data_IF_706911486076
#
_entry.id   IF_706911486076
#
_cell.length_a   1.000
_cell.length_b   1.000
_cell.length_c   1.000
_cell.angle_alpha   90.00
_cell.angle_beta   90.00
_cell.angle_gamma   90.00
#
_symmetry.space_group_name_H-M   'P 1'
#
loop_
_entity.id
_entity.type
_entity.pdbx_description
1 polymer ?
#
# COMPACT_ATOMS: atom_id res chain seq x y z
N UNK A 1 -13.79 8.85 14.39
CA UNK A 1 -12.84 8.11 14.28
C UNK A 1 -12.26 8.17 15.63
N UNK A 2 -11.73 7.17 16.38
CA UNK A 2 -11.20 7.54 17.38
C UNK A 2 -9.46 6.94 17.48
N UNK A 3 -8.95 8.30 17.34
CA UNK A 3 -7.27 8.18 17.00
C UNK A 3 -6.60 7.92 18.74
N UNK A 4 -5.57 7.00 18.52
CA UNK A 4 -4.47 6.41 20.00
C UNK A 4 -3.50 7.35 19.95
N UNK A 5 -3.26 7.76 20.73
CA UNK A 5 -1.67 8.58 20.81
C UNK A 5 -0.43 7.90 21.02
N UNK A 6 0.06 8.32 20.70
CA UNK A 6 1.70 7.29 20.63
C UNK A 6 2.09 7.06 21.61
N UNK A 7 2.90 5.93 21.94
CA UNK A 7 3.27 5.01 22.68
C UNK A 7 4.33 4.54 22.75
N UNK A 8 5.15 4.31 23.64
CA UNK A 8 6.59 3.73 23.30
C UNK A 8 6.17 2.04 23.37
N UNK A 9 5.13 1.15 24.07
CA UNK A 9 5.03 0.09 24.21
C UNK A 9 3.34 -0.11 24.77
N UNK A 10 2.52 -0.15 23.17
CA UNK A 10 1.50 -0.42 23.38
C UNK A 10 0.68 -1.39 24.45
N UNK A 11 0.06 -1.12 25.35
CA UNK A 11 -0.70 -2.48 26.16
C UNK A 11 -1.21 -3.41 25.40
N UNK A 12 -1.35 -4.40 25.44
CA UNK A 12 -2.71 -5.27 24.57
C UNK A 12 -4.00 -4.62 25.69
N UNK A 13 -5.12 -4.76 24.83
CA UNK A 13 -5.91 -3.99 25.74
C UNK A 13 -6.37 -6.04 26.63
N UNK A 14 -7.03 -5.40 27.94
CA UNK A 14 -7.24 -6.77 28.87
C UNK A 14 -8.04 -7.84 28.04
N UNK A 15 -7.13 -9.36 27.70
CA UNK A 15 -7.82 -10.38 27.31
C UNK A 15 -9.65 -10.45 26.60
N UNK A 16 -9.88 -9.90 25.36
CA UNK A 16 -10.37 -10.40 25.02
C UNK A 16 -9.98 -11.67 23.99
N UNK A 17 -9.33 -12.85 24.39
CA UNK A 17 -9.14 -14.13 23.53
C UNK A 17 -10.90 -14.68 23.19
N UNK A 18 -11.11 -13.85 22.64
CA UNK A 18 -12.79 -13.85 21.61
C UNK A 18 -11.71 -14.58 20.49
N UNK A 19 -11.73 -16.11 19.60
CA UNK A 19 -11.15 -16.64 19.27
C UNK A 19 -11.16 -15.92 17.98
N UNK A 20 -9.83 -15.33 17.48
CA UNK A 20 -9.83 -13.83 16.38
C UNK A 20 -10.78 -13.79 15.48
N UNK A 21 -11.55 -13.20 15.56
CA UNK A 21 -12.87 -12.97 14.50
C UNK A 21 -11.79 -12.52 13.68
N UNK A 22 -11.82 -13.00 11.58
CA UNK A 22 -11.42 -11.97 11.05
C UNK A 22 -12.13 -10.70 11.28
N UNK A 23 -11.49 -9.59 11.23
CA UNK A 23 -12.54 -8.64 10.94
C UNK A 23 -13.14 -8.60 10.20
N UNK A 24 -14.38 -7.72 10.10
CA UNK A 24 -15.13 -7.84 9.34
C UNK A 24 -14.52 -7.09 7.86
N UNK A 25 -14.89 -6.76 6.51
CA UNK A 25 -14.60 -5.54 5.43
C UNK A 25 -15.17 -5.30 4.65
N UNK A 26 -14.96 -4.07 4.21
CA UNK A 26 -15.48 -3.28 3.71
C UNK A 26 -14.95 -3.25 2.27
N UNK A 27 -15.87 -4.17 1.14
CA UNK A 27 -15.92 -4.08 -0.07
C UNK A 27 -15.91 -3.09 -1.30
N UNK A 28 -15.19 -2.29 -1.67
CA UNK A 28 -15.24 -1.37 -2.96
C UNK A 28 -15.64 -1.93 -4.26
N UNK A 29 -16.18 -1.80 -4.78
CA UNK A 29 -17.00 -2.60 -5.73
C UNK A 29 -16.54 -1.57 -6.96
N UNK A 30 -16.36 -2.25 -8.58
CA UNK A 30 -15.54 -1.29 -9.81
C UNK A 30 -17.40 -1.51 -10.65
N UNK A 31 -18.30 -0.36 -10.53
CA UNK A 31 -19.26 -0.33 -11.16
C UNK A 31 -19.74 -0.44 -12.89
N UNK A 32 -18.83 -0.46 -13.78
CA UNK A 32 -18.05 -0.88 -14.93
C UNK A 32 -18.13 -2.46 -15.19
N UNK A 33 -18.39 -3.33 -14.10
CA UNK A 33 -18.33 -4.82 -14.58
C UNK A 33 -19.52 -5.10 -13.54
N UNK A 34 -20.13 -6.28 -13.92
CA UNK A 34 -21.20 -7.08 -13.95
C UNK A 34 -21.04 -7.97 -12.82
N UNK A 35 -22.23 -8.29 -11.84
CA UNK A 35 -21.59 -9.10 -10.40
C UNK A 35 -20.85 -8.15 -9.38
N UNK A 36 -20.35 -8.86 -8.27
CA UNK A 36 -19.28 -8.41 -7.26
C UNK A 36 -17.89 -8.46 -7.66
N UNK A 37 -17.62 -7.50 -8.67
CA UNK A 37 -16.47 -6.97 -9.16
C UNK A 37 -15.61 -6.38 -7.90
N UNK A 38 -15.05 -7.15 -7.02
CA UNK A 38 -14.42 -6.11 -5.74
C UNK A 38 -12.91 -5.37 -6.01
N UNK A 39 -13.19 -4.42 -6.49
CA UNK A 39 -11.25 -3.74 -6.50
C UNK A 39 -10.61 -3.64 -5.43
N UNK A 40 -11.32 -3.50 -3.98
CA UNK A 40 -10.57 -3.19 -3.08
C UNK A 40 -11.24 -4.52 -1.86
N UNK A 41 -10.85 -4.85 -0.82
CA UNK A 41 -11.83 -5.41 0.23
C UNK A 41 -10.83 -4.63 1.43
N UNK A 42 -11.52 -4.03 2.53
CA UNK A 42 -10.08 -3.49 3.53
C UNK A 42 -10.87 -4.10 4.62
N UNK A 43 -9.99 -4.32 5.72
CA UNK A 43 -10.76 -4.65 6.69
C UNK A 43 -10.51 -3.67 7.92
N UNK A 44 -12.33 -3.59 8.39
CA UNK A 44 -13.05 -2.80 8.69
C UNK A 44 -12.66 -2.31 10.61
N UNK A 45 -10.96 -1.88 10.39
CA UNK A 45 -10.54 -1.48 11.87
C UNK A 45 -11.00 -0.40 12.59
N UNK A 46 -11.71 0.18 11.94
CA UNK A 46 -11.85 1.75 12.18
C UNK A 46 -13.37 1.87 13.02
N UNK A 47 -13.79 1.64 13.95
CA UNK A 47 -14.52 1.48 14.51
C UNK A 47 -15.67 0.93 14.18
N UNK A 48 -15.61 -0.72 13.51
CA UNK A 48 -16.59 -0.75 12.44
C UNK A 48 -16.59 -0.72 11.38
N UNK A 49 -15.36 0.21 10.98
CA UNK A 49 -16.06 0.41 9.51
C UNK A 49 -14.40 0.66 8.93
N UNK A 50 -14.09 1.73 8.01
CA UNK A 50 -12.82 2.18 7.34
C UNK A 50 -12.98 3.80 7.17
N UNK A 51 -11.66 4.34 7.28
CA UNK A 51 -11.93 5.57 7.20
C UNK A 51 -12.01 5.91 5.88
N UNK A 52 -13.18 7.33 6.05
CA UNK A 52 -13.42 7.72 4.27
C UNK A 52 -12.16 7.84 3.32
N UNK A 53 -11.12 9.06 3.74
CA UNK A 53 -10.18 9.56 2.99
C UNK A 53 -8.79 8.48 2.51
N UNK A 54 -8.87 7.56 3.93
CA UNK A 54 -7.73 6.32 3.38
C UNK A 54 -8.55 5.50 2.39
N UNK A 55 -9.81 4.91 1.98
CA UNK A 55 -10.50 4.22 1.68
C UNK A 55 -10.55 4.93 0.19
N UNK A 56 -11.19 6.24 -0.01
CA UNK A 56 -10.89 7.02 -1.25
C UNK A 56 -9.56 7.24 -1.86
N UNK A 57 -8.70 7.32 -1.17
CA UNK A 57 -7.20 7.51 -1.53
C UNK A 57 -6.93 6.05 -2.18
N UNK A 58 -6.84 4.84 -1.66
CA UNK A 58 -6.90 3.25 -2.01
C UNK A 58 -7.42 3.16 -3.37
N UNK A 59 -8.81 3.70 -3.46
CA UNK A 59 -9.76 3.05 -4.56
C UNK A 59 -9.09 4.21 -5.13
N UNK A 60 -8.72 5.35 -5.24
CA UNK A 60 -7.98 6.03 -6.13
C UNK A 60 -6.77 5.59 -7.03
N UNK A 61 -5.60 5.14 -6.03
CA UNK A 61 -4.64 4.73 -6.46
C UNK A 61 -4.50 3.38 -7.59
N UNK A 62 -5.57 2.30 -6.78
CA UNK A 62 -6.44 1.19 -8.09
C UNK A 62 -6.66 2.27 -9.22
N UNK A 63 -7.06 3.10 -9.12
CA UNK A 63 -7.47 3.80 -10.56
C UNK A 63 -7.40 4.67 -11.21
N UNK A 64 -5.23 4.24 -11.20
CA UNK A 64 -4.56 5.11 -12.08
C UNK A 64 -4.26 6.79 -11.05
N UNK A 65 -4.56 7.20 -10.06
CA UNK A 65 -4.61 8.72 -9.52
C UNK A 65 -5.79 9.39 -9.27
N UNK A 66 -6.92 8.50 -9.22
CA UNK A 66 -8.33 9.23 -9.52
C UNK A 66 -9.36 9.22 -8.28
N UNK A 67 -8.65 9.96 -7.17
CA UNK A 67 -9.26 10.09 -6.04
C UNK A 67 -9.88 11.52 -6.34
N UNK A 68 -9.66 12.54 -6.69
CA UNK A 68 -10.03 13.79 -6.82
C UNK A 68 -11.66 14.00 -7.07
N UNK A 69 -11.92 12.86 -8.01
CA UNK A 69 -12.65 12.83 -9.17
C UNK A 69 -13.71 11.81 -9.12
N UNK A 70 -12.96 11.04 -7.99
CA UNK A 70 -13.41 9.30 -7.76
C UNK A 70 -14.82 9.72 -6.29
N UNK A 71 -15.85 9.25 -6.11
CA UNK A 71 -16.86 8.87 -4.64
C UNK A 71 -16.98 7.84 -5.18
N UNK A 72 -17.80 7.60 -3.50
CA UNK A 72 -18.48 6.47 -3.07
C UNK A 72 -20.16 6.75 -3.74
N UNK A 73 -20.76 5.60 -4.28
CA UNK A 73 -22.03 5.40 -4.43
C UNK A 73 -22.46 4.07 -3.29
N UNK A 74 -23.55 4.06 -3.09
CA UNK A 74 -24.50 2.95 -2.79
C UNK A 74 -25.09 1.56 -3.55
N UNK A 75 -25.25 2.37 -4.85
CA UNK A 75 -25.40 1.78 -5.99
C UNK A 75 -24.73 2.06 -7.18
N UNK A 76 -24.99 1.07 -8.01
CA UNK A 76 -23.77 1.06 -9.49
C UNK A 76 -23.92 1.98 -10.37
N UNK A 77 -25.05 2.71 -10.34
CA UNK A 77 -25.00 3.64 -11.37
C UNK A 77 -24.61 4.94 -10.93
N UNK A 78 -24.34 5.15 -9.74
CA UNK A 78 -23.60 6.66 -9.20
C UNK A 78 -24.77 7.43 -8.79
N UNK A 79 -25.91 7.39 -8.93
CA UNK A 79 -26.80 8.03 -8.30
C UNK A 79 -27.16 8.29 -6.88
N UNK A 80 -26.58 7.26 -6.09
CA UNK A 80 -26.82 7.48 -4.86
C UNK A 80 -25.83 7.71 -3.91
N UNK A 81 -24.87 9.16 -4.19
CA UNK A 81 -23.54 9.07 -3.67
C UNK A 81 -23.96 9.19 -2.18
N UNK A 82 -22.81 8.53 -1.43
CA UNK A 82 -22.26 8.67 -0.30
C UNK A 82 -21.80 10.32 -0.32
N UNK A 83 -21.90 10.70 1.09
CA UNK A 83 -21.75 11.79 1.89
C UNK A 83 -20.53 11.19 2.89
N UNK A 84 -19.11 11.88 2.59
CA UNK A 84 -18.12 11.77 3.64
C UNK A 84 -18.94 12.05 5.33
N UNK A 85 -19.15 11.01 5.83
CA UNK A 85 -19.34 10.69 7.17
C UNK A 85 -18.89 11.95 8.11
N UNK A 86 -19.89 12.18 9.17
CA UNK A 86 -18.91 13.35 10.13
C UNK A 86 -17.47 12.40 10.82
N UNK A 87 -17.61 11.21 11.03
CA UNK A 87 -17.00 10.37 11.91
C UNK A 87 -15.90 10.32 11.15
N UNK A 88 -16.18 10.54 9.57
CA UNK A 88 -14.94 9.73 8.53
C UNK A 88 -15.26 8.48 8.45
N UNK A 89 -15.96 7.84 8.79
CA UNK A 89 -16.03 6.11 8.49
C UNK A 89 -16.95 6.04 8.17
N UNK A 90 -16.95 4.97 7.02
CA UNK A 90 -17.74 4.05 5.92
C UNK A 90 -18.49 2.53 7.00
N UNK A 91 -19.41 1.89 7.04
CA UNK A 91 -19.95 1.38 7.55
C UNK A 91 -20.39 0.27 6.95
N UNK A 92 -20.73 0.49 5.84
CA UNK A 92 -21.83 -0.68 5.14
C UNK A 92 -20.34 -1.49 4.03
N UNK A 93 -21.16 -3.10 4.32
CA UNK A 93 -20.42 -3.76 3.89
C UNK A 93 -20.18 -3.62 2.62
N UNK A 94 -20.68 -3.02 1.28
CA UNK A 94 -20.28 -2.50 0.08
C UNK A 94 -20.74 -1.19 -0.40
N UNK A 95 -19.51 -0.37 -0.96
CA UNK A 95 -19.54 0.76 -1.81
C UNK A 95 -19.06 0.49 -3.36
N UNK A 96 -19.55 1.39 -4.20
CA UNK A 96 -18.94 1.29 -5.91
C UNK A 96 -18.33 1.93 -5.57
N UNK A 97 -17.01 2.35 -6.15
CA UNK A 97 -16.15 3.37 -6.38
C UNK A 97 -16.30 4.18 -8.00
N UNK A 98 -16.86 5.27 -8.16
CA UNK A 98 -17.67 5.74 -8.78
C UNK A 98 -16.31 6.47 -9.95
N UNK A 99 -16.69 6.73 -10.81
CA UNK A 99 -15.46 8.17 -11.72
C UNK A 99 -16.63 8.37 -13.17
N UNK A 100 -16.20 9.90 -13.12
CA UNK A 100 -17.09 10.66 -13.98
C UNK A 100 -16.92 9.78 -15.41
N UNK A 101 -18.22 9.89 -16.12
CA UNK A 101 -17.69 9.25 -17.77
C UNK A 101 -18.72 7.99 -17.40
N UNK A 102 -18.93 7.60 -18.73
CA UNK A 102 -19.41 6.24 -18.84
C UNK A 102 -19.49 4.93 -18.45
N UNK A 103 -20.27 4.14 -18.13
CA UNK A 103 -19.33 2.61 -17.43
C UNK A 103 -19.40 2.02 -18.37
N UNK A 104 -19.36 2.10 -19.19
CA UNK A 104 -19.39 1.22 -20.60
C UNK A 104 -18.74 2.41 -21.72
N UNK A 105 -17.06 2.14 -22.34
CA UNK A 105 -16.11 0.96 -21.60
C UNK A 105 -15.78 1.12 -19.99
N UNK A 106 -15.74 0.18 -19.24
CA UNK A 106 -15.22 -0.10 -17.90
C UNK A 106 -13.65 0.99 -17.50
N UNK A 107 -13.90 1.82 -16.34
CA UNK A 107 -12.51 2.33 -16.53
C UNK A 107 -11.14 1.70 -16.30
N UNK A 108 -10.43 1.91 -16.60
CA UNK A 108 -9.12 0.95 -16.58
C UNK A 108 -8.33 1.11 -15.03
N UNK A 109 -8.21 0.20 -14.52
CA UNK A 109 -7.54 0.19 -13.20
C UNK A 109 -5.89 -0.32 -13.09
N UNK A 110 -5.23 -0.06 -12.49
CA UNK A 110 -3.54 -0.22 -12.42
C UNK A 110 -3.21 -1.89 -11.49
N UNK A 111 -2.75 -2.57 -12.31
CA UNK A 111 -2.81 -3.91 -11.86
C UNK A 111 -1.54 -4.33 -11.26
N UNK A 112 -0.48 -3.47 -10.54
CA UNK A 112 0.08 -3.48 -9.62
C UNK A 112 1.29 -2.18 -9.37
N UNK A 113 1.92 -2.20 -8.62
CA UNK A 113 3.06 -0.81 -8.29
C UNK A 113 3.94 -0.55 -9.88
N UNK A 114 4.63 -1.82 -9.61
CA UNK A 114 5.27 -1.34 -11.40
C UNK A 114 4.84 -0.47 -12.33
N UNK A 115 3.79 -0.54 -12.85
CA UNK A 115 2.92 -0.22 -13.89
C UNK A 115 2.49 1.21 -13.31
N UNK A 116 1.87 1.22 -11.87
CA UNK A 116 1.72 2.60 -11.23
C UNK A 116 2.74 3.63 -11.53
N UNK A 117 2.40 5.59 -11.54
CA UNK A 117 2.93 6.06 -11.90
C UNK A 117 2.59 7.42 -10.40
N UNK A 118 3.87 7.49 -10.32
CA UNK A 118 3.53 8.77 -9.25
C UNK A 118 3.17 10.14 -9.53
N UNK A 119 2.13 10.85 -8.84
CA UNK A 119 1.45 11.78 -9.19
C UNK A 119 1.87 13.22 -8.99
N UNK A 120 3.40 13.43 -9.17
CA UNK A 120 3.76 14.55 -8.61
C UNK A 120 3.05 15.88 -8.91
N UNK A 121 3.43 16.56 -7.11
CA UNK A 121 2.69 18.03 -7.41
C UNK A 121 0.43 17.73 -6.84
N UNK A 122 0.49 16.02 -6.75
CA UNK A 122 -1.21 16.20 -6.92
C UNK A 122 -1.27 15.01 -5.95
N UNK A 123 -0.84 14.54 -5.03
CA UNK A 123 -0.85 13.88 -3.78
C UNK A 123 -2.02 14.64 -3.17
N UNK A 124 -2.94 13.39 -2.15
CA UNK A 124 -4.20 13.42 -1.79
C UNK A 124 -4.04 14.61 -0.50
N UNK A 125 -4.66 15.83 -0.71
CA UNK A 125 -5.05 17.08 0.09
C UNK A 125 -4.67 16.77 1.69
N UNK A 126 -5.12 15.42 2.20
CA UNK A 126 -4.84 15.39 3.67
C UNK A 126 -3.04 15.30 3.95
N UNK A 127 -2.56 14.42 2.99
CA UNK A 127 -1.17 14.30 3.10
C UNK A 127 -0.20 15.38 2.66
N UNK A 128 -0.76 16.39 1.72
CA UNK A 128 0.13 18.07 1.58
C UNK A 128 -0.60 18.60 3.24
N UNK A 129 -1.11 18.57 3.67
CA UNK A 129 -1.87 19.38 4.58
C UNK A 129 -0.79 18.62 5.57
N UNK A 130 -1.16 17.59 6.14
CA UNK A 130 -0.15 16.94 7.31
C UNK A 130 1.30 17.36 6.68
N UNK A 131 2.20 17.51 5.69
CA UNK A 131 3.66 17.63 5.28
C UNK A 131 3.69 19.55 5.50
N UNK A 132 2.83 19.99 5.07
CA UNK A 132 3.01 21.74 5.77
C UNK A 132 3.07 21.65 7.19
N UNK A 133 1.83 21.04 8.02
CA UNK A 133 2.02 21.29 9.11
C UNK A 133 3.10 20.52 10.25
N UNK A 134 3.92 19.61 9.30
CA UNK A 134 4.77 18.81 10.03
C UNK A 134 6.15 19.86 9.62
N UNK A 135 6.57 20.39 8.78
CA UNK A 135 7.37 21.45 8.17
C UNK A 135 7.29 22.60 9.15
N UNK A 136 6.10 23.25 9.40
CA UNK A 136 6.28 24.26 10.15
C UNK A 136 6.74 23.76 11.94
N UNK A 137 5.90 22.30 12.62
CA UNK A 137 6.54 21.78 13.25
C UNK A 137 8.25 21.39 13.75
N UNK A 138 8.81 21.93 12.35
CA UNK A 138 10.07 21.74 12.66
C UNK A 138 11.09 21.99 12.83
N UNK A 139 10.91 23.37 13.32
CA UNK A 139 11.64 24.79 13.89
C UNK A 139 12.40 24.40 15.29
N UNK A 140 12.68 23.06 15.76
CA UNK A 140 13.59 22.74 16.81
C UNK A 140 14.13 21.17 16.95
N UNK A 141 15.16 21.34 16.77
CA UNK A 141 16.23 20.38 16.66
C UNK A 141 16.04 18.76 15.91
N UNK A 142 17.39 17.95 16.15
CA UNK A 142 17.71 16.77 15.24
C UNK A 142 16.48 15.78 16.46
N UNK A 143 16.30 15.38 15.39
CA UNK A 143 15.02 13.81 15.98
C UNK A 143 16.21 12.86 16.52
N UNK A 144 16.00 12.58 17.83
CA UNK A 144 17.13 11.46 17.80
C UNK A 144 16.58 10.02 16.80
N UNK A 145 17.75 9.10 17.07
CA UNK A 145 17.55 8.07 15.74
C UNK A 145 17.02 7.63 17.13
N UNK A 146 15.52 6.98 17.14
CA UNK A 146 14.54 6.43 17.76
C UNK A 146 14.14 5.76 16.96
N UNK A 147 12.91 4.50 17.26
CA UNK A 147 11.99 3.93 16.18
C UNK A 147 11.12 5.16 16.46
N UNK A 148 10.17 5.68 15.03
CA UNK A 148 9.20 5.80 14.80
C UNK A 148 8.08 5.70 15.68
N UNK A 149 7.66 3.92 15.75
CA UNK A 149 6.50 3.74 16.19
C UNK A 149 6.80 3.55 17.60
N UNK A 150 8.04 3.02 18.33
CA UNK A 150 7.92 2.56 20.06
C UNK A 150 8.86 3.24 20.44
N UNK A 151 9.67 4.64 19.79
CA UNK A 151 10.35 5.45 20.76
C UNK A 151 11.82 4.63 21.37
N UNK A 152 11.99 3.41 21.18
CA UNK A 152 12.51 2.76 21.36
C UNK A 152 14.51 3.21 20.76
N UNK A 153 15.50 2.94 21.69
CA UNK A 153 17.20 3.59 21.28
C UNK A 153 17.46 2.41 20.62
N UNK A 154 17.06 0.88 21.45
CA UNK A 154 17.86 -0.16 20.81
C UNK A 154 16.80 -1.01 19.73
N UNK A 155 18.00 -2.09 19.24
CA UNK A 155 17.00 -3.23 18.11
C UNK A 155 16.71 -2.41 17.40
N UNK A 156 17.08 -1.08 16.80
CA UNK A 156 16.87 -0.86 15.50
C UNK A 156 17.67 -0.61 13.88
N UNK A 157 16.80 -0.54 12.99
CA UNK A 157 16.72 -1.06 11.79
C UNK A 157 16.59 0.40 10.99
N UNK A 158 17.18 0.48 9.56
CA UNK A 158 16.82 1.43 8.93
C UNK A 158 16.00 0.92 7.89
N UNK A 159 14.57 1.45 7.78
CA UNK A 159 13.59 0.54 7.01
C UNK A 159 13.18 1.64 6.09
N UNK A 160 13.63 1.13 4.64
CA UNK A 160 12.92 1.87 3.56
C UNK A 160 11.26 1.76 3.11
N UNK A 161 10.87 3.34 3.16
CA UNK A 161 9.61 3.44 2.42
C UNK A 161 9.42 2.58 1.27
N UNK A 162 10.36 2.66 0.40
CA UNK A 162 10.30 2.28 -1.20
C UNK A 162 11.59 1.03 -0.46
N UNK A 163 11.32 -0.04 -0.74
CA UNK A 163 12.64 -1.25 -0.61
C UNK A 163 13.48 -0.81 -2.11
N UNK A 164 14.75 -0.97 -2.14
CA UNK A 164 15.60 -0.94 -2.92
C UNK A 164 15.13 -1.64 -4.19
N UNK A 165 14.11 -2.53 -3.85
CA UNK A 165 14.49 -3.70 -5.28
C UNK A 165 13.22 -2.47 -6.13
N UNK A 166 12.74 -1.57 -5.98
CA UNK A 166 12.20 -0.50 -6.57
C UNK A 166 12.81 0.47 -7.24
N UNK A 167 13.84 0.24 -7.21
CA UNK A 167 15.25 1.45 -8.06
C UNK A 167 14.64 1.81 -9.47
N UNK A 168 14.23 0.26 -10.28
CA UNK A 168 13.84 0.68 -11.47
C UNK A 168 12.50 1.85 -11.91
N UNK A 169 11.67 1.59 -10.18
CA UNK A 169 10.16 2.08 -10.46
C UNK A 169 10.84 3.68 -9.72
N UNK A 170 11.50 3.79 -8.93
CA UNK A 170 11.91 5.14 -8.28
C UNK A 170 12.80 6.49 -9.56
N UNK A 171 13.32 5.36 -10.36
CA UNK A 171 13.90 6.29 -11.28
C UNK A 171 13.60 6.57 -12.64
N UNK A 172 12.79 5.75 -13.02
CA UNK A 172 11.25 6.17 -13.84
C UNK A 172 10.19 6.67 -13.53
N UNK A 173 9.71 7.70 -12.68
CA UNK A 173 9.13 8.07 -11.81
C UNK A 173 9.96 8.73 -11.08
N UNK A 174 11.16 9.37 -11.77
CA UNK A 174 12.00 10.39 -11.08
C UNK A 174 12.28 11.60 -9.41
N UNK A 175 12.14 10.36 -8.66
CA UNK A 175 11.90 10.46 -7.56
C UNK A 175 12.90 10.63 -6.51
N UNK A 176 14.12 10.86 -7.49
CA UNK A 176 14.98 11.81 -6.84
C UNK A 176 15.09 12.76 -6.61
N UNK A 177 14.34 13.83 -7.09
CA UNK A 177 13.92 15.29 -6.81
C UNK A 177 13.38 15.34 -5.45
N UNK A 178 13.00 14.14 -5.11
CA UNK A 178 12.36 14.46 -3.21
C UNK A 178 13.52 13.75 -2.42
N UNK A 179 14.58 12.97 -2.79
CA UNK A 179 15.88 12.56 -2.03
C UNK A 179 16.84 13.15 -2.47
N UNK A 180 17.58 14.39 -2.51
CA UNK A 180 18.29 15.23 -2.72
C UNK A 180 19.78 14.24 -2.34
N UNK A 181 20.79 13.24 -2.91
CA UNK A 181 21.92 12.70 -2.64
C UNK A 181 22.79 13.22 -1.64
N UNK A 182 22.70 12.93 -0.04
CA UNK A 182 23.88 13.19 0.21
C UNK A 182 25.44 12.48 -0.47
N UNK A 183 26.49 13.52 0.01
CA UNK A 183 27.42 13.61 -0.58
C UNK A 183 28.48 12.26 -1.30
N UNK A 184 27.87 10.81 -0.30
CA UNK A 184 28.80 9.11 -0.16
C UNK A 184 27.44 8.26 -0.56
N UNK A 185 26.54 8.49 -0.67
CA UNK A 185 25.67 7.37 -1.30
C UNK A 185 25.50 7.02 -2.58
N UNK A 186 25.95 5.72 -3.25
CA UNK A 186 25.62 5.10 -4.91
C UNK A 186 24.28 5.51 -4.89
N UNK A 187 23.72 5.51 -4.09
CA UNK A 187 22.18 4.98 -4.99
C UNK A 187 21.04 6.11 -4.29
N UNK A 188 20.16 7.03 -5.52
CA UNK A 188 19.27 8.33 -4.46
C UNK A 188 18.35 7.63 -3.75
N UNK A 189 17.74 5.87 -4.27
CA UNK A 189 16.79 5.43 -3.24
C UNK A 189 16.96 4.98 -1.85
N UNK A 190 18.26 5.14 -1.32
CA UNK A 190 18.79 5.03 -0.61
C UNK A 190 18.62 5.89 0.41
N UNK A 191 18.37 7.16 -0.29
CA UNK A 191 18.76 8.58 0.74
C UNK A 191 17.64 8.83 1.81
N UNK A 192 17.87 9.58 2.65
CA UNK A 192 17.31 9.75 3.68
C UNK A 192 16.04 10.39 4.15
N UNK A 193 15.31 10.63 2.44
CA UNK A 193 14.26 10.91 2.57
C UNK A 193 12.91 9.55 2.56
N UNK A 194 13.74 8.55 1.90
CA UNK A 194 13.24 7.06 2.12
C UNK A 194 13.25 6.48 2.98
N UNK A 195 13.82 7.01 4.22
CA UNK A 195 14.42 5.86 5.26
C UNK A 195 13.49 6.22 6.72
N UNK A 196 13.35 5.50 7.59
CA UNK A 196 12.93 5.54 8.51
C UNK A 196 13.86 4.48 9.50
N UNK A 197 13.33 5.04 11.08
CA UNK A 197 14.41 4.22 12.00
C UNK A 197 13.05 3.26 12.72
N UNK A 198 13.03 2.08 12.55
CA UNK A 198 11.68 1.03 13.21
C UNK A 198 12.93 0.21 14.44
N UNK A 199 12.21 -0.34 15.19
CA UNK A 199 12.36 -1.57 15.71
C UNK A 199 12.46 -2.70 14.55
N UNK A 200 13.16 -3.86 14.60
CA UNK A 200 13.62 -4.97 13.81
C UNK A 200 12.40 -5.55 13.77
N UNK A 201 11.50 -5.96 15.06
CA UNK A 201 9.88 -6.82 14.89
C UNK A 201 9.11 -6.15 14.04
N UNK A 202 9.33 -4.72 14.32
CA UNK A 202 8.43 -3.83 13.30
C UNK A 202 8.70 -3.05 12.15
N UNK A 203 9.66 -3.10 11.73
CA UNK A 203 10.20 -3.70 10.09
C UNK A 203 9.91 -4.58 9.80
N UNK A 204 10.22 -6.00 10.18
CA UNK A 204 9.75 -7.12 9.21
C UNK A 204 8.12 -6.92 8.89
N UNK A 205 7.55 -6.45 10.13
CA UNK A 205 6.54 -6.55 9.58
C UNK A 205 5.48 -5.59 8.85
N UNK A 206 6.52 -4.35 8.55
CA UNK A 206 6.45 -3.09 7.65
C UNK A 206 6.60 -3.34 6.24
N UNK A 207 8.09 -4.26 6.09
CA UNK A 207 8.46 -4.80 4.86
C UNK A 207 7.49 -5.74 4.19
N UNK A 208 6.89 -6.91 4.84
CA UNK A 208 5.78 -7.54 4.41
C UNK A 208 4.79 -7.08 4.16
N UNK A 209 4.58 -5.92 3.99
CA UNK A 209 3.26 -4.78 3.84
C UNK A 209 1.73 -5.26 4.47
N UNK A 210 2.29 -4.81 5.91
CA UNK A 210 1.10 -5.41 6.74
C UNK A 210 0.49 -4.16 7.11
N UNK A 211 1.39 -3.18 7.60
CA UNK A 211 0.61 -1.59 7.61
C UNK A 211 1.66 -0.70 6.68
N UNK A 212 1.22 0.55 6.98
CA UNK A 212 1.96 1.76 6.55
C UNK A 212 1.37 3.02 6.95
N UNK A 213 1.94 4.27 7.03
CA UNK A 213 1.73 5.87 7.89
C UNK A 213 0.64 6.51 6.74
N UNK A 214 -0.57 6.71 7.31
CA UNK A 214 -1.53 7.18 6.48
C UNK A 214 -2.01 8.44 7.80
N UNK A 215 -2.08 10.00 6.72
CA UNK A 215 -2.68 10.67 7.73
C UNK A 215 -3.73 11.09 7.98
N UNK A 216 -4.64 11.06 9.21
CA UNK A 216 -6.12 10.98 9.43
C UNK A 216 -5.90 12.36 10.46
N UNK A 217 -7.45 12.56 10.23
CA UNK A 217 -8.14 14.11 10.91
C UNK A 217 -8.76 13.62 11.73
N UNK A 218 -8.54 13.96 13.18
CA UNK A 218 -9.19 13.63 14.02
C UNK A 218 -10.83 13.88 14.53
N UNK A 219 -10.84 13.51 14.65
CA UNK A 219 -13.14 14.26 15.07
C UNK A 219 -12.75 15.70 15.84
N UNK A 220 -13.06 16.37 15.18
CA UNK A 220 -13.68 17.99 15.44
C UNK A 220 -15.20 16.88 16.44
N UNK A 221 -14.64 17.48 17.44
CA UNK A 221 -15.39 17.45 19.20
C UNK A 221 -15.78 18.60 19.20
N UNK A 222 -17.51 18.24 18.18
CA UNK A 222 -17.93 19.92 18.22
C UNK A 222 -19.18 19.80 17.29
N UNK A 223 -20.01 18.78 17.31
CA UNK A 223 -21.52 18.46 16.78
C UNK A 223 -21.83 18.08 18.04
N UNK A 224 -22.19 18.08 19.00
CA UNK A 224 -22.83 17.95 19.96
C UNK A 224 -24.25 18.15 19.19
N UNK A 225 -25.67 17.59 19.20
CA UNK A 225 -27.02 17.71 18.98
C UNK A 225 -26.98 18.47 20.30
N UNK A 226 -27.20 19.86 20.26
CA UNK A 226 -27.77 20.74 21.21
C UNK A 226 -28.46 21.69 20.99
N UNK A 227 -29.74 22.11 20.63
CA UNK A 227 -30.55 22.99 20.87
C UNK A 227 -29.97 24.34 20.21
N UNK A 228 -31.35 24.44 19.52
CA UNK A 228 -31.74 25.87 18.63
C UNK A 228 -31.73 26.93 19.42
N UNK A 229 -30.27 27.86 20.07
CA UNK A 229 -30.29 28.91 20.58
C UNK A 229 -29.44 30.09 19.57
N UNK A 230 -30.57 30.86 19.36
CA UNK A 230 -29.63 32.18 18.49
C UNK A 230 -28.42 32.67 19.18
N UNK A 231 -27.82 33.07 18.34
CA UNK A 231 -26.10 33.63 18.88
C UNK A 231 -24.99 33.44 18.07
N UNK A 232 -25.14 34.76 17.39
CA UNK A 232 -23.83 34.45 16.12
C UNK A 232 -22.37 34.51 17.38
N UNK A 233 -21.81 33.76 16.83
CA UNK A 233 -20.30 33.56 17.21
C UNK A 233 -19.48 33.04 15.73
N UNK A 234 -19.16 33.83 15.40
CA UNK A 234 -17.52 33.15 14.28
C UNK A 234 -16.56 32.30 15.42
N UNK A 235 -17.05 30.88 15.71
CA UNK A 235 -16.14 30.23 16.22
C UNK A 235 -14.83 29.69 15.01
N UNK A 236 -13.75 30.51 15.05
CA UNK A 236 -13.19 29.93 13.97
C UNK A 236 -12.19 28.58 14.99
N UNK A 237 -13.04 27.70 14.79
CA UNK A 237 -12.52 26.46 15.32
C UNK A 237 -11.47 26.36 14.72
N UNK A 238 -9.97 26.04 15.70
CA UNK A 238 -8.72 25.83 15.34
C UNK A 238 -8.58 24.34 14.95
N UNK A 239 -8.37 23.95 13.16
CA UNK A 239 -8.64 22.76 12.75
C UNK A 239 -7.23 22.24 13.49
N UNK A 240 -7.54 21.16 14.64
CA UNK A 240 -6.21 20.35 14.72
C UNK A 240 -5.50 19.50 13.34
N UNK A 241 -4.17 19.90 13.30
CA UNK A 241 -3.65 19.20 12.17
C UNK A 241 -3.81 17.79 12.32
N UNK A 242 -3.99 17.15 10.83
CA UNK A 242 -3.96 15.54 10.89
C UNK A 242 -2.58 15.24 11.08
N UNK A 243 -2.97 14.05 12.10
CA UNK A 243 -1.91 12.74 12.86
C UNK A 243 -1.34 11.97 11.86
N UNK A 244 -0.19 11.70 11.61
CA UNK A 244 0.18 10.57 10.67
C UNK A 244 0.23 9.11 11.63
N UNK A 245 -0.39 8.40 11.51
CA UNK A 245 -1.22 6.95 12.03
C UNK A 245 -0.54 6.01 11.51
N UNK A 246 -0.28 4.93 12.35
CA UNK A 246 -0.56 3.45 11.27
C UNK A 246 -1.45 2.87 11.26
N UNK A 247 -1.61 2.56 9.70
CA UNK A 247 -2.75 1.64 9.24
C UNK A 247 -2.88 0.39 8.63
N UNK A 248 -3.49 -0.68 9.48
CA UNK A 248 -3.19 -1.68 9.26
C UNK A 248 -3.79 -2.31 8.03
N UNK A 249 -3.26 -2.73 6.84
CA UNK A 249 -4.21 -3.68 5.60
C UNK A 249 -4.09 -4.78 5.43
N UNK A 250 -3.34 -5.50 6.13
CA UNK A 250 -3.10 -7.18 6.57
C UNK A 250 -3.02 -7.34 7.96
N UNK A 251 -3.82 -7.93 9.07
CA UNK A 251 -3.86 -8.53 10.05
C UNK A 251 -2.81 -9.47 9.81
N UNK A 252 -1.58 -9.93 11.26
CA UNK A 252 -1.53 -11.15 11.49
C UNK A 252 -2.02 -11.90 12.09
N UNK A 253 -2.21 -12.99 11.74
CA UNK A 253 -2.61 -14.25 12.69
C UNK A 253 -3.04 -13.86 14.36
N UNK A 254 -2.26 -13.41 14.76
CA UNK A 254 -2.46 -13.32 16.07
C UNK A 254 -3.65 -12.39 16.43
N UNK A 255 -3.85 -10.97 15.18
CA UNK A 255 -4.78 -10.15 15.35
C UNK A 255 -4.29 -8.88 16.59
N UNK A 256 -3.09 -9.40 16.71
CA UNK A 256 -2.16 -8.02 17.99
C UNK A 256 -1.71 -7.14 17.40
N UNK A 257 -1.09 -7.44 15.94
CA UNK A 257 -1.24 -5.97 14.86
C UNK A 257 -2.18 -4.74 15.18
N UNK A 258 -3.44 -5.19 14.74
CA UNK A 258 -4.33 -4.13 14.62
C UNK A 258 -4.89 -3.71 16.55
N UNK A 259 -4.59 -4.93 17.22
CA UNK A 259 -4.87 -4.01 18.34
C UNK A 259 -4.20 -3.27 19.17
N UNK A 260 -2.56 -3.11 18.45
CA UNK A 260 -1.46 -2.79 19.12
C UNK A 260 -1.62 -1.41 18.75
N UNK A 261 -1.41 -1.56 17.28
CA UNK A 261 -0.65 -0.26 16.27
C UNK A 261 -2.27 0.45 15.62
N UNK A 262 -3.17 -0.03 15.42
CA UNK A 262 -3.92 0.65 14.73
C UNK A 262 -4.48 1.86 15.08
N UNK A 263 -4.30 2.72 14.27
CA UNK A 263 -4.85 4.23 14.57
C UNK A 263 -4.11 4.73 15.10
N UNK A 264 -2.84 4.31 15.53
CA UNK A 264 -1.84 4.65 16.71
C UNK A 264 -1.25 5.74 15.91
N UNK A 265 -1.17 7.29 16.56
CA UNK A 265 0.07 7.91 15.94
C UNK A 265 1.59 7.45 16.06
N UNK A 266 2.47 8.14 15.62
CA UNK A 266 3.17 8.12 15.24
C UNK A 266 4.39 8.94 16.17
N UNK A 267 5.49 8.61 16.73
CA UNK A 267 6.94 9.50 17.07
C UNK A 267 7.06 10.71 15.80
N UNK A 268 7.71 12.20 16.50
CA UNK A 268 8.48 12.54 15.47
C UNK A 268 9.51 11.70 14.37
N UNK A 269 8.63 12.45 13.11
CA UNK A 269 8.97 11.45 11.88
C UNK A 269 10.21 12.52 11.75
N UNK A 270 11.80 12.02 11.14
CA UNK A 270 12.60 13.03 10.43
C UNK A 270 12.48 14.04 9.69
N UNK A 271 12.83 15.16 9.47
CA UNK A 271 12.85 16.23 8.91
C UNK A 271 13.21 15.88 7.50
N UNK A 272 13.86 15.07 7.41
CA UNK A 272 14.68 14.61 5.84
C UNK A 272 13.69 13.73 5.14
N UNK A 273 12.36 13.01 6.26
CA UNK A 273 11.17 12.27 5.13
C UNK A 273 10.51 12.68 4.38
N UNK A 274 10.28 12.56 3.68
CA UNK A 274 9.90 13.21 2.13
C UNK A 274 8.05 12.71 2.48
N UNK A 275 7.08 13.07 2.47
CA UNK A 275 6.00 13.00 2.41
C UNK A 275 5.19 11.82 0.81
N UNK A 276 6.41 12.58 -0.62
CA UNK A 276 6.10 11.51 -1.21
C UNK A 276 6.57 10.10 -1.07
N UNK A 277 7.52 9.77 -0.51
CA UNK A 277 8.05 8.39 0.10
C UNK A 277 7.48 8.10 0.83
N UNK A 278 6.64 9.06 1.59
CA UNK A 278 5.26 7.91 2.31
C UNK A 278 4.42 7.58 1.55
N UNK A 279 3.35 8.27 0.81
CA UNK A 279 2.60 7.98 -0.29
C UNK A 279 3.35 6.89 -1.23
N UNK A 280 4.63 7.03 -1.47
CA UNK A 280 4.16 5.95 -2.63
C UNK A 280 4.24 4.55 -1.71
N UNK A 281 4.46 4.65 -0.35
CA UNK A 281 4.95 3.31 0.11
C UNK A 281 3.41 2.61 0.15
N UNK A 282 2.43 4.25 0.96
CA UNK A 282 1.17 3.71 0.64
C UNK A 282 0.40 2.93 -0.60
N UNK A 283 0.53 3.16 -1.65
CA UNK A 283 0.25 3.20 -2.53
C UNK A 283 0.91 1.64 -3.13
N UNK A 284 2.29 1.46 -2.55
CA UNK A 284 2.99 0.05 -3.20
C UNK A 284 2.24 -1.12 -1.63
N UNK A 285 1.74 -0.55 -0.61
CA UNK A 285 1.06 -1.28 0.07
C UNK A 285 -0.12 -1.65 -0.29
N UNK A 286 -1.15 -0.75 -0.89
CA UNK A 286 -2.23 -1.24 -1.75
C UNK A 286 -2.50 -1.74 -3.00
N UNK A 287 -1.13 -1.89 -3.77
CA UNK A 287 -1.20 -2.48 -5.01
C UNK A 287 -0.54 -3.87 -5.01
N UNK A 288 -0.46 -4.51 -4.25
CA UNK A 288 0.38 -5.09 -3.09
C UNK A 288 -0.55 -6.36 -3.76
N UNK A 289 0.09 -7.93 -4.06
CA UNK A 289 -0.82 -8.95 -4.31
C UNK A 289 -2.27 -9.51 -2.56
N UNK A 290 -1.71 -8.91 -1.64
CA UNK A 290 -2.17 -9.49 -0.43
C UNK A 290 -3.50 -8.54 -0.30
N UNK A 291 -3.28 -6.75 -0.41
CA UNK A 291 -4.41 -5.73 -0.70
C UNK A 291 -5.35 -6.37 -1.71
N UNK A 292 -4.52 -6.26 -3.02
CA UNK A 292 -5.47 -6.16 -4.15
C UNK A 292 -5.19 -7.86 -4.66
N UNK A 293 -6.13 -8.59 -4.34
CA UNK A 293 -5.91 -9.81 -4.66
C UNK A 293 -7.36 -10.11 -5.22
N UNK A 294 -8.56 -9.67 -5.05
CA UNK A 294 -9.65 -9.91 -5.77
C UNK A 294 -9.72 -10.05 -6.72
N UNK A 295 -9.78 -8.42 -7.45
CA UNK A 295 -10.11 -8.19 -8.94
C UNK A 295 -9.42 -8.94 -9.67
N UNK A 296 -7.94 -9.37 -9.75
CA UNK A 296 -7.17 -9.74 -10.97
C UNK A 296 -7.48 -10.89 -10.86
N UNK A 297 -7.13 -11.49 -9.90
CA UNK A 297 -6.94 -13.60 -10.09
C UNK A 297 -8.38 -14.26 -10.01
N UNK A 298 -9.62 -12.84 -9.41
CA UNK A 298 -10.91 -14.02 -9.18
C UNK A 298 -12.03 -13.87 -10.21
N UNK A 299 -11.45 -13.23 -11.40
CA UNK A 299 -12.26 -12.94 -12.32
C UNK A 299 -12.72 -13.52 -13.47
N UNK A 300 -13.77 -14.09 -13.72
CA UNK A 300 -13.79 -14.97 -15.41
C UNK A 300 -14.23 -13.93 -16.31
N UNK A 301 -14.24 -12.51 -16.52
CA UNK A 301 -14.21 -11.75 -17.59
C UNK A 301 -13.03 -11.15 -17.61
N UNK A 302 -12.69 -10.81 -18.96
CA UNK A 302 -11.81 -9.82 -18.70
C UNK A 302 -11.62 -8.31 -18.36
N UNK A 303 -10.67 -7.95 -17.69
CA UNK A 303 -10.23 -7.03 -17.32
C UNK A 303 -9.48 -5.59 -18.21
N UNK A 304 -9.88 -4.37 -18.02
CA UNK A 304 -9.42 -3.07 -18.66
C UNK A 304 -7.95 -2.69 -17.53
N UNK A 305 -7.34 -3.00 -17.85
CA UNK A 305 -5.74 -2.56 -17.22
C UNK A 305 -4.98 -1.57 -17.58
N UNK A 306 -4.57 -0.62 -16.81
CA UNK A 306 -3.86 0.57 -17.04
C UNK A 306 -2.24 0.12 -16.83
N UNK A 307 -1.35 0.12 -18.33
CA UNK A 307 -0.12 -0.21 -18.27
C UNK A 307 0.79 0.99 -18.41
N UNK A 308 1.98 1.07 -17.51
CA UNK A 308 2.94 1.89 -17.85
C UNK A 308 3.62 1.37 -19.08
N UNK A 309 3.94 2.19 -20.86
CA UNK A 309 5.13 1.43 -21.26
C UNK A 309 6.03 2.59 -21.60
N UNK A 310 7.18 2.17 -20.55
CA UNK A 310 8.63 2.75 -20.10
C UNK A 310 9.34 3.22 -21.45
N UNK A 311 8.92 2.24 -23.09
CA UNK A 311 9.85 2.79 -24.25
C UNK A 311 8.87 3.56 -24.56
N UNK A 312 7.48 3.68 -24.58
CA UNK A 312 6.99 5.00 -25.34
C UNK A 312 6.54 6.52 -24.13
N UNK A 313 6.83 6.13 -22.96
CA UNK A 313 6.81 6.66 -21.72
C UNK A 313 4.92 7.34 -21.74
N UNK A 314 4.18 6.08 -22.10
CA UNK A 314 2.54 6.66 -21.79
C UNK A 314 2.11 5.25 -21.33
N UNK A 315 0.71 5.68 -21.05
CA UNK A 315 -0.21 5.05 -20.44
C UNK A 315 -0.59 3.78 -21.85
N UNK A 316 -1.00 3.09 -21.71
CA UNK A 316 -0.98 1.70 -22.54
C UNK A 316 -2.73 1.56 -21.88
N UNK A 317 -3.86 1.44 -22.40
CA UNK A 317 -4.93 0.29 -21.68
C UNK A 317 -5.13 -0.76 -22.32
N UNK A 318 -5.29 -1.83 -21.83
CA UNK A 318 -5.18 -3.03 -22.68
C UNK A 318 -6.68 -4.09 -21.90
N UNK A 319 -7.13 -4.79 -22.69
CA UNK A 319 -8.25 -5.60 -21.88
C UNK A 319 -7.58 -7.01 -22.17
N UNK A 320 -7.06 -7.19 -20.61
CA UNK A 320 -6.42 -8.41 -20.61
C UNK A 320 -7.29 -9.45 -19.97
N UNK A 321 -7.11 -10.65 -20.58
CA UNK A 321 -7.80 -11.97 -20.55
C UNK A 321 -7.50 -12.47 -19.17
N UNK A 322 -9.03 -13.04 -18.54
CA UNK A 322 -8.69 -13.70 -17.54
C UNK A 322 -7.30 -14.51 -16.98
N UNK A 323 -7.26 -15.16 -17.90
CA UNK A 323 -5.46 -15.85 -16.91
C UNK A 323 -3.99 -15.06 -17.95
N UNK A 324 -4.38 -13.76 -18.33
CA UNK A 324 -3.60 -12.91 -17.94
C UNK A 324 -3.44 -12.19 -17.14
N UNK A 325 -4.66 -11.91 -16.25
CA UNK A 325 -4.91 -11.35 -15.05
C UNK A 325 -4.36 -12.22 -13.98
N UNK A 326 -4.29 -13.54 -14.20
CA UNK A 326 -4.27 -15.19 -12.95
C UNK A 326 -2.57 -14.69 -12.93
N UNK A 327 -2.20 -14.37 -13.95
CA UNK A 327 -0.60 -14.97 -14.36
C UNK A 327 -0.17 -13.16 -14.14
N UNK A 328 -0.47 -12.13 -14.22
CA UNK A 328 0.22 -11.02 -14.02
C UNK A 328 -0.25 -10.87 -12.18
N UNK A 329 -0.75 -11.28 -11.42
CA UNK A 329 -1.27 -11.60 -10.01
C UNK A 329 -0.40 -12.45 -9.10
N UNK A 330 0.15 -13.98 -10.13
CA UNK A 330 1.08 -14.37 -9.79
C UNK A 330 2.27 -13.89 -9.46
N UNK A 331 3.04 -13.33 -10.63
CA UNK A 331 4.28 -12.89 -10.73
C UNK A 331 4.56 -11.68 -10.07
N UNK A 332 3.64 -10.88 -9.45
CA UNK A 332 3.66 -10.11 -8.48
C UNK A 332 4.07 -10.63 -7.38
N UNK A 333 3.41 -11.80 -7.09
CA UNK A 333 4.05 -12.53 -5.21
C UNK A 333 5.52 -13.01 -5.36
N UNK A 334 5.85 -13.37 -6.32
CA UNK A 334 7.73 -14.07 -6.61
C UNK A 334 8.17 -12.54 -6.46
N UNK A 335 7.69 -11.81 -6.41
CA UNK A 335 8.77 -9.97 -6.21
C UNK A 335 8.47 -9.83 -5.35
N UNK A 336 8.09 -9.95 -3.86
CA UNK A 336 7.96 -10.34 -3.14
C UNK A 336 9.50 -10.08 -1.80
N UNK A 337 9.87 -9.26 -1.71
CA UNK A 337 11.57 -9.55 -0.97
C UNK A 337 11.46 -10.83 0.16
N UNK A 338 12.22 -11.73 -0.69
CA UNK A 338 12.15 -13.03 0.18
C UNK A 338 13.64 -12.59 0.64
N UNK A 339 13.78 -12.98 1.83
CA UNK A 339 15.01 -12.74 2.44
C UNK A 339 16.44 -13.08 1.67
N UNK A 340 16.91 -12.66 1.01
CA UNK A 340 18.44 -13.27 0.45
C UNK A 340 19.03 -13.74 1.64
N UNK A 341 18.92 -15.43 0.74
CA UNK A 341 20.08 -16.27 1.41
C UNK A 341 21.42 -15.61 1.36
N UNK A 342 21.72 -15.61 2.75
CA UNK A 342 23.81 -15.22 2.84
C UNK A 342 24.17 -15.72 1.35
N UNK A 343 24.97 -14.95 0.59
CA UNK A 343 25.88 -15.47 0.00
C UNK A 343 27.09 -16.53 0.33
N UNK A 344 26.88 -17.65 -0.13
CA UNK A 344 27.84 -18.76 0.36
C UNK A 344 29.47 -17.99 0.23
N UNK A 345 29.87 -17.57 1.04
CA UNK A 345 31.61 -17.09 0.90
C UNK A 345 32.02 -18.72 0.74
N UNK A 346 32.33 -18.21 -0.60
CA UNK A 346 33.11 -19.21 -1.68
C UNK A 346 35.02 -18.73 -0.95
N UNK A 347 35.06 -19.14 0.55
CA UNK A 347 36.39 -19.48 1.16
C UNK A 347 37.15 -20.39 1.26
N UNK A 348 38.19 -21.04 0.78
CA UNK A 348 38.97 -21.75 1.06
C UNK A 348 38.73 -22.26 2.35
N UNK A 349 38.70 -23.13 2.90
CA UNK A 349 38.44 -23.48 4.41
C UNK A 349 37.73 -24.50 4.71
N UNK A 350 37.24 -25.32 3.53
CA UNK A 350 36.09 -26.67 3.44
C UNK A 350 36.93 -27.87 2.97
N UNK A 351 38.38 -27.82 3.59
CA UNK A 351 39.01 -29.07 3.20
C UNK A 351 39.84 -29.42 4.77
N UNK A 352 39.62 -29.45 5.76
CA UNK A 352 40.17 -30.10 6.77
C UNK A 352 38.69 -31.02 7.79
N UNK A 353 37.57 -30.26 7.35
CA UNK A 353 36.36 -31.14 8.19
C UNK A 353 35.28 -31.87 7.49
N UNK A 354 35.76 -32.63 6.37
CA UNK A 354 35.31 -33.84 5.76
C UNK A 354 36.00 -35.32 6.65
N UNK A 355 35.56 -35.52 7.62
CA UNK A 355 35.64 -36.69 8.31
C UNK A 355 34.82 -36.73 9.68
N UNK A 356 34.06 -37.13 9.28
CA UNK A 356 33.10 -38.11 9.84
C UNK A 356 30.67 -37.68 9.87
N UNK A 357 30.54 -38.99 9.86
CA UNK A 357 29.20 -39.10 9.89
C UNK A 357 28.39 -38.94 8.84
N UNK A 358 28.17 -39.92 8.40
CA UNK A 358 27.17 -40.61 7.85
C UNK A 358 25.61 -40.08 8.62
N UNK A 359 24.55 -40.32 7.60
CA UNK A 359 23.30 -40.32 7.37
C UNK A 359 22.02 -39.74 7.62
N UNK A 360 21.37 -39.42 6.41
CA UNK A 360 19.65 -39.19 6.10
C UNK A 360 19.50 -37.56 5.88
N UNK A 361 18.95 -37.11 4.96
CA UNK A 361 17.80 -37.77 4.40
C UNK A 361 17.95 -36.58 3.61
N UNK A 362 17.23 -37.33 2.15
CA UNK A 362 17.36 -36.76 0.85
C UNK A 362 15.37 -36.16 0.88
N UNK A 363 15.70 -34.97 0.09
CA UNK A 363 14.57 -34.14 -0.44
C UNK A 363 14.75 -33.47 -1.96
N UNK A 364 15.61 -34.17 -2.99
CA UNK A 364 16.12 -33.03 -4.19
C UNK A 364 14.71 -32.78 -4.39
N UNK A 365 14.70 -31.61 -5.12
CA UNK A 365 14.68 -31.31 -6.62
C UNK A 365 15.26 -29.78 -6.64
N UNK A 366 16.42 -29.59 -6.90
CA UNK A 366 16.86 -28.50 -7.70
C UNK A 366 16.18 -28.59 -8.95
N UNK A 367 15.57 -27.38 -9.81
CA UNK A 367 15.64 -26.95 -11.20
C UNK A 367 16.04 -25.74 -11.36
N UNK A 368 16.68 -26.15 -12.03
CA UNK A 368 17.73 -24.32 -12.18
C UNK A 368 17.05 -24.19 -13.56
N UNK A 369 17.28 -22.54 -13.61
CA UNK A 369 16.56 -22.15 -14.58
C UNK A 369 16.83 -20.46 -14.63
N UNK A 370 17.81 -20.33 -15.73
CA UNK A 370 18.62 -19.59 -16.38
C UNK A 370 17.95 -18.35 -16.59
N UNK A 371 18.41 -17.24 -16.50
CA UNK A 371 18.21 -16.06 -16.56
C UNK A 371 18.29 -15.51 -18.14
N UNK A 372 17.13 -15.25 -18.28
CA UNK A 372 16.73 -14.41 -20.07
C UNK A 372 16.10 -13.31 -19.56
N UNK A 373 16.12 -12.33 -19.57
CA UNK A 373 15.70 -10.96 -19.70
C UNK A 373 15.31 -10.41 -20.97
N UNK A 374 14.52 -10.41 -21.78
CA UNK A 374 13.85 -9.79 -22.73
C UNK A 374 12.23 -10.19 -22.87
N UNK A 375 11.03 -9.32 -22.34
CA UNK A 375 9.93 -9.29 -23.06
C UNK A 375 9.74 -8.48 -24.56
N UNK A 376 9.49 -8.91 -24.98
CA UNK A 376 9.70 -8.25 -26.46
C UNK A 376 7.87 -8.84 -27.18
N UNK A 377 7.29 -7.75 -27.12
CA UNK A 377 5.91 -7.82 -27.30
C UNK A 377 5.73 -8.12 -29.07
N UNK A 378 6.30 -7.58 -30.00
CA UNK A 378 5.94 -7.53 -31.00
C UNK A 378 6.21 -8.99 -32.29
N UNK A 379 5.96 -10.26 -31.52
CA UNK A 379 6.28 -11.46 -32.35
C UNK A 379 4.98 -12.42 -32.10
N UNK A 380 3.81 -11.89 -32.42
CA UNK A 380 2.87 -13.01 -32.73
C UNK A 380 2.29 -12.50 -34.28
N UNK A 381 2.86 -13.08 -35.46
CA UNK A 381 1.93 -13.07 -36.61
C UNK A 381 1.36 -14.44 -36.70
N UNK A 382 0.09 -14.82 -36.79
CA UNK A 382 -0.66 -16.33 -37.02
C UNK A 382 -0.42 -17.16 -37.47
N UNK A 383 -0.10 -18.99 -36.57
CA UNK A 383 0.09 -19.78 -37.42
C UNK A 383 -1.51 -20.49 -37.39
N UNK A 384 -1.76 -20.21 -38.84
CA UNK A 384 -3.20 -21.26 -39.32
C UNK A 384 -2.56 -22.50 -38.78
N UNK A 385 -3.55 -23.73 -38.43
CA UNK A 385 -3.49 -24.90 -37.95
C UNK A 385 -3.51 -25.98 -40.04
N UNK A 386 -2.49 -26.17 -39.93
CA UNK A 386 -1.96 -27.40 -41.04
C UNK A 386 -3.44 -28.87 -41.09
N UNK A 387 -3.58 -29.05 -41.99
CA UNK A 387 -4.57 -30.26 -41.71
C UNK A 387 -3.80 -31.14 -42.22
N UNK A 388 -4.54 -32.52 -41.39
CA UNK A 388 -3.87 -33.93 -41.45
C UNK A 388 -4.18 -34.46 -42.71
N UNK A 389 -3.62 -34.79 -43.57
CA UNK A 389 -4.35 -35.72 -44.88
C UNK A 389 -3.48 -37.52 -44.44
N UNK A 390 -4.46 -38.37 -45.17
CA UNK A 390 -4.02 -39.79 -44.55
C UNK A 390 -3.11 -40.00 -45.31
N UNK A 391 -2.32 -41.26 -45.32
CA UNK A 391 -2.00 -42.34 -46.35
C UNK A 391 -2.20 -43.45 -45.45
#
# INVERSE_FOLDING_TARGET
MRLRPTANEPESQPNHYVAAQRPSRVDFLHPGYSGSAVLLSLPALDDGGIDFDTALTACGVVAGNRWRDGFFSSDRSGASRVQRPDDSILRELQYFFQLPGPLDPPYPTVPRFSHWRFPHNDVPALWQRWSADAAAARMGGEAARRCVLSNYGDGLEMAHLLPAGEDDWWLSNHMQQYSPTQLFSSDPIDGPANLLTLRADLHCVFDERHFCLVPKDEENAGGGSGDAGAGSYQATTERKPPQLVVHVFNSTPSGQLPELWHNRAVHAIPATVAVECLFARFAWTVLSPRVFDMFLPSTPVPRRLLLWSCEKEKWETTEASPEMCRKMWKNARSRSPRKRSAPRSTGASEELLAKDSVGLIDSGYFETDNYDSAFNPSKWQEEEPRGRSQI
#
